data_IF_369099963384
#
_entry.id   IF_369099963384
#
_cell.length_a   1.000
_cell.length_b   1.000
_cell.length_c   1.000
_cell.angle_alpha   90.00
_cell.angle_beta   90.00
_cell.angle_gamma   90.00
#
_symmetry.space_group_name_H-M   'P 1'
#
loop_
_entity.id
_entity.type
_entity.pdbx_description
1 polymer ?
#
# COMPACT_ATOMS: atom_id res chain seq x y z
N UNK A 1 -23.50 -32.37 -19.41
CA UNK A 1 -23.65 -31.47 -19.00
C UNK A 1 -22.07 -30.84 -18.09
N UNK A 2 -22.04 -30.22 -19.13
CA UNK A 2 -20.52 -29.10 -18.64
C UNK A 2 -20.73 -27.97 -18.27
N UNK A 3 -20.70 -27.65 -17.11
CA UNK A 3 -20.63 -26.18 -16.27
C UNK A 3 -19.69 -25.39 -16.80
N UNK A 4 -19.60 -24.68 -18.02
CA UNK A 4 -18.47 -23.58 -18.18
C UNK A 4 -18.38 -22.78 -16.85
N UNK A 5 -17.86 -22.60 -15.77
CA UNK A 5 -17.72 -21.89 -15.19
C UNK A 5 -16.56 -20.60 -15.69
N UNK A 6 -17.06 -19.30 -15.86
CA UNK A 6 -15.80 -18.17 -15.73
C UNK A 6 -14.41 -18.45 -15.00
N UNK A 7 -13.80 -19.06 -15.09
CA UNK A 7 -12.16 -19.12 -14.12
C UNK A 7 -12.11 -17.15 -14.57
N UNK A 8 -12.20 -16.60 -13.68
CA UNK A 8 -11.46 -15.13 -13.51
C UNK A 8 -10.41 -15.15 -12.46
N UNK A 9 -8.89 -15.64 -13.21
CA UNK A 9 -7.70 -15.19 -12.69
C UNK A 9 -7.37 -13.81 -11.99
N UNK A 10 -7.38 -13.33 -11.05
CA UNK A 10 -7.14 -12.46 -10.67
C UNK A 10 -5.30 -12.10 -9.93
N UNK A 11 -4.69 -12.60 -11.47
CA UNK A 11 -3.02 -12.66 -10.86
C UNK A 11 -2.72 -10.97 -11.65
N UNK A 12 -1.90 -10.50 -10.92
CA UNK A 12 -1.39 -9.27 -11.08
C UNK A 12 -0.37 -9.19 -12.02
N UNK A 13 -0.07 -10.46 -12.71
CA UNK A 13 1.39 -11.17 -14.07
C UNK A 13 0.55 -11.56 -14.51
N UNK A 14 0.36 -11.53 -16.24
CA UNK A 14 0.29 -12.93 -16.63
C UNK A 14 1.12 -12.43 -17.79
N UNK A 15 2.37 -13.51 -17.95
CA UNK A 15 3.12 -13.12 -19.21
C UNK A 15 2.30 -13.76 -20.79
N UNK A 16 2.22 -13.59 -21.27
CA UNK A 16 1.62 -14.03 -22.89
C UNK A 16 0.38 -13.41 -23.42
N UNK A 17 0.45 -12.20 -24.51
CA UNK A 17 -0.65 -12.43 -25.32
C UNK A 17 -1.52 -11.63 -25.31
N UNK A 18 -2.36 -11.17 -24.13
CA UNK A 18 -3.31 -9.78 -24.06
C UNK A 18 -2.72 -8.92 -23.16
N UNK A 19 -2.86 -7.49 -23.29
CA UNK A 19 -2.27 -6.23 -22.20
C UNK A 19 -3.84 -6.48 -21.56
N UNK A 20 -3.31 -6.85 -20.19
CA UNK A 20 -4.48 -6.68 -19.11
C UNK A 20 -4.39 -6.04 -18.62
N UNK A 21 -5.05 -5.05 -18.85
CA UNK A 21 -5.64 -3.55 -18.12
C UNK A 21 -5.17 -3.95 -16.72
N UNK A 22 -4.80 -3.46 -16.00
CA UNK A 22 -5.45 -3.33 -14.44
C UNK A 22 -6.13 -2.69 -13.70
N UNK A 23 -7.36 -3.20 -13.89
CA UNK A 23 -8.51 -2.25 -13.93
C UNK A 23 -9.18 -2.55 -12.41
N UNK A 24 -9.87 -2.13 -11.63
CA UNK A 24 -10.72 -2.08 -10.19
C UNK A 24 -12.12 -1.83 -10.19
N UNK A 25 -12.91 -2.77 -10.16
CA UNK A 25 -14.09 -3.40 -10.07
C UNK A 25 -15.15 -2.39 -10.48
N UNK A 26 -14.93 -0.93 -9.88
CA UNK A 26 -15.18 -0.03 -10.11
C UNK A 26 -15.28 1.32 -11.39
N UNK A 27 -14.11 0.49 -12.06
CA UNK A 27 -13.47 1.40 -13.16
C UNK A 27 -12.86 3.11 -12.73
N UNK A 28 -12.78 2.99 -11.35
CA UNK A 28 -11.74 3.76 -10.94
C UNK A 28 -10.22 4.03 -11.02
N UNK A 29 -9.80 4.99 -11.49
CA UNK A 29 -8.19 4.90 -11.85
C UNK A 29 -7.50 3.92 -10.42
N UNK A 30 -6.12 3.82 -10.84
CA UNK A 30 -5.38 2.99 -9.57
C UNK A 30 -4.76 4.19 -8.99
N UNK A 31 -4.47 4.38 -7.93
CA UNK A 31 -3.82 5.27 -7.50
C UNK A 31 -1.85 5.66 -7.75
N UNK A 32 -1.23 6.19 -8.19
CA UNK A 32 -0.15 6.67 -8.39
C UNK A 32 0.66 6.61 -7.67
N UNK A 33 1.82 5.78 -7.01
CA UNK A 33 2.90 5.94 -6.05
C UNK A 33 3.71 7.46 -6.19
N UNK A 34 3.90 8.14 -4.95
CA UNK A 34 5.23 9.34 -5.09
C UNK A 34 6.21 8.85 -4.48
N UNK A 35 7.31 8.50 -5.81
CA UNK A 35 8.79 7.97 -5.08
C UNK A 35 9.62 9.42 -4.53
N UNK A 36 9.90 9.32 -3.16
CA UNK A 36 10.22 10.27 -2.25
C UNK A 36 11.70 10.02 -2.25
N UNK A 37 12.72 10.10 -3.02
CA UNK A 37 14.08 9.54 -2.61
C UNK A 37 14.89 10.87 -1.98
N UNK A 38 15.30 10.20 -0.41
CA UNK A 38 15.95 10.78 0.70
C UNK A 38 16.81 9.99 1.57
N UNK A 39 18.02 10.58 1.82
CA UNK A 39 18.94 10.61 3.19
C UNK A 39 17.68 10.00 4.33
N UNK A 40 18.20 8.61 4.99
CA UNK A 40 17.62 7.62 6.15
C UNK A 40 17.13 9.29 7.60
N UNK A 41 17.64 9.71 7.82
CA UNK A 41 17.65 11.19 8.64
C UNK A 41 16.11 11.66 7.96
N UNK A 42 16.02 12.34 6.97
CA UNK A 42 15.35 12.82 6.00
C UNK A 42 13.73 12.26 6.03
N UNK A 43 14.25 10.73 5.92
CA UNK A 43 13.19 10.12 5.74
C UNK A 43 12.23 10.14 6.98
N UNK A 44 12.93 9.78 7.96
CA UNK A 44 12.11 9.50 9.23
C UNK A 44 11.19 10.80 9.88
N UNK A 45 12.46 12.20 9.44
CA UNK A 45 11.73 13.70 9.95
C UNK A 45 10.12 13.75 8.71
N UNK A 46 10.52 13.18 7.47
CA UNK A 46 9.28 13.57 6.69
C UNK A 46 7.95 12.45 7.09
N UNK A 47 8.74 11.49 7.34
CA UNK A 47 7.75 10.24 7.88
C UNK A 47 6.90 10.82 8.80
N UNK A 48 7.47 11.25 10.09
CA UNK A 48 7.11 11.44 11.33
C UNK A 48 5.61 12.84 11.08
N UNK A 49 6.07 13.91 9.89
CA UNK A 49 5.63 14.89 9.29
C UNK A 49 4.20 14.37 8.56
N UNK A 50 4.54 13.46 7.76
CA UNK A 50 3.29 13.11 6.87
C UNK A 50 2.61 12.18 8.18
N UNK A 51 2.70 11.44 8.80
CA UNK A 51 1.79 10.94 9.57
C UNK A 51 1.30 11.93 10.66
N UNK A 52 1.61 13.03 11.11
CA UNK A 52 1.05 13.48 11.82
C UNK A 52 0.13 14.51 11.09
N UNK A 53 0.07 14.65 9.37
CA UNK A 53 -0.47 15.43 8.83
C UNK A 53 -2.19 14.33 8.37
N UNK A 54 -1.06 12.79 8.27
CA UNK A 54 -2.63 11.87 8.31
C UNK A 54 -3.78 11.73 9.55
N UNK A 55 -3.01 11.93 10.54
CA UNK A 55 -3.47 11.69 12.31
C UNK A 55 -4.66 12.78 12.37
N UNK A 56 -4.30 14.14 12.12
CA UNK A 56 -5.55 15.47 11.93
C UNK A 56 -6.19 15.20 11.14
N UNK A 57 -6.32 14.49 9.71
CA UNK A 57 -7.21 14.26 8.90
C UNK A 57 -8.01 12.80 9.32
N UNK A 58 -7.51 12.16 10.20
CA UNK A 58 -8.18 10.87 10.55
C UNK A 58 -8.32 9.91 9.28
N UNK A 59 -7.22 9.83 8.80
CA UNK A 59 -6.93 9.00 7.45
C UNK A 59 -6.05 7.40 8.16
N UNK A 60 -6.55 6.40 8.21
CA UNK A 60 -5.71 5.42 8.73
C UNK A 60 -4.62 5.01 7.75
N UNK A 61 -3.30 4.67 8.05
CA UNK A 61 -2.34 4.57 7.77
C UNK A 61 -1.58 3.18 7.70
N UNK A 62 -1.59 2.35 6.41
CA UNK A 62 -0.41 0.91 6.22
C UNK A 62 0.53 1.26 6.29
N UNK A 63 1.62 1.44 6.93
CA UNK A 63 3.32 1.59 6.42
C UNK A 63 3.88 0.33 6.24
N UNK A 64 4.42 0.24 5.46
CA UNK A 64 5.71 -1.17 5.00
C UNK A 64 7.29 -1.00 5.38
N UNK A 65 7.30 -2.07 6.01
CA UNK A 65 8.60 -2.32 6.71
C UNK A 65 9.06 -3.77 6.13
N UNK A 66 10.50 -3.56 5.94
CA UNK A 66 11.02 -5.19 5.43
C UNK A 66 11.22 -6.22 6.42
N UNK A 67 11.39 -5.69 7.36
CA UNK A 67 11.40 -7.50 8.07
C UNK A 67 10.37 -7.19 9.58
N UNK A 68 10.28 -7.92 10.08
CA UNK A 68 9.18 -7.95 11.61
C UNK A 68 9.64 -7.53 12.74
N UNK A 69 10.95 -7.04 12.72
CA UNK A 69 12.07 -6.54 13.99
C UNK A 69 11.69 -5.17 13.89
N UNK A 70 12.25 -4.91 12.36
CA UNK A 70 11.13 -3.19 12.05
C UNK A 70 10.22 -2.49 12.81
N UNK A 71 9.36 -3.63 12.34
CA UNK A 71 7.83 -2.94 12.52
C UNK A 71 7.68 -2.75 14.00
N UNK A 72 8.36 -3.61 15.02
CA UNK A 72 8.72 -2.73 16.47
C UNK A 72 9.50 -1.89 16.83
N UNK A 73 10.51 -1.55 16.09
CA UNK A 73 11.39 -0.76 16.59
C UNK A 73 11.03 0.82 15.79
N UNK A 74 9.78 0.49 14.57
CA UNK A 74 9.35 1.69 14.09
C UNK A 74 8.16 1.90 14.76
N UNK A 75 6.88 0.78 15.44
CA UNK A 75 6.07 1.36 16.56
C UNK A 75 6.73 1.97 17.76
N UNK A 76 8.14 1.66 18.48
CA UNK A 76 8.58 2.70 19.62
C UNK A 76 8.86 3.76 19.23
N UNK A 77 9.65 3.77 18.31
CA UNK A 77 9.67 5.47 17.40
C UNK A 77 8.92 6.48 17.27
N UNK A 78 7.63 5.72 16.55
CA UNK A 78 5.86 6.68 16.56
C UNK A 78 5.39 7.29 17.88
N UNK A 79 5.11 5.92 18.91
CA UNK A 79 5.00 6.10 20.51
C UNK A 79 5.71 7.51 20.75
N UNK A 80 6.90 8.05 20.38
CA UNK A 80 8.02 8.94 20.87
C UNK A 80 7.25 10.32 20.61
N UNK A 81 6.76 10.09 19.06
CA UNK A 81 5.60 11.30 18.36
C UNK A 81 4.24 11.45 18.56
N UNK A 82 4.16 10.22 19.66
CA UNK A 82 2.32 10.28 20.24
C UNK A 82 1.65 9.96 18.88
N UNK A 83 1.87 8.71 17.84
CA UNK A 83 1.70 8.70 16.86
C UNK A 83 1.08 7.08 17.34
N UNK A 84 -0.45 6.78 17.18
CA UNK A 84 -0.99 5.42 17.71
C UNK A 84 -0.87 4.45 16.85
N UNK A 85 0.31 3.25 16.90
CA UNK A 85 0.28 2.32 15.91
C UNK A 85 0.36 0.90 16.34
N UNK A 86 -0.18 0.01 15.87
CA UNK A 86 0.26 -1.63 16.06
C UNK A 86 0.77 -2.70 14.70
N UNK A 87 1.64 -2.98 15.51
CA UNK A 87 2.36 -4.39 14.81
C UNK A 87 1.37 -5.37 14.14
N UNK A 88 1.40 -4.96 12.98
CA UNK A 88 0.61 -6.20 12.20
C UNK A 88 1.66 -7.55 11.55
N UNK A 89 1.57 -8.70 12.11
CA UNK A 89 2.47 -9.70 11.59
C UNK A 89 1.69 -10.95 11.36
N UNK A 90 2.36 -12.17 10.86
CA UNK A 90 1.71 -12.97 9.54
C UNK A 90 0.71 -13.76 10.72
N UNK A 91 0.32 -13.95 12.22
CA UNK A 91 -0.76 -14.40 12.71
C UNK A 91 -1.88 -13.72 12.46
N UNK A 92 -2.62 -15.02 12.02
CA UNK A 92 -4.18 -13.98 11.26
C UNK A 92 -5.09 -12.97 12.77
N UNK A 93 -4.86 -13.82 13.80
CA UNK A 93 -5.25 -13.06 14.73
C UNK A 93 -4.83 -11.36 15.14
N UNK A 94 -3.79 -11.30 15.05
CA UNK A 94 -2.76 -10.35 15.07
C UNK A 94 -3.35 -8.82 14.00
N UNK A 95 -3.80 -9.70 12.88
CA UNK A 95 -4.45 -8.84 11.71
C UNK A 95 -5.93 -8.39 11.77
N UNK A 96 -6.35 -9.06 12.10
CA UNK A 96 -7.98 -8.94 12.23
C UNK A 96 -7.81 -7.75 14.03
N UNK A 97 -7.31 -7.86 15.05
CA UNK A 97 -7.40 -7.19 15.86
C UNK A 97 -6.79 -5.58 15.00
N UNK A 98 -5.56 -5.84 14.41
CA UNK A 98 -5.30 -4.32 13.81
C UNK A 98 -6.17 -3.40 13.39
N UNK A 99 -7.16 -4.42 12.19
CA UNK A 99 -8.23 -4.15 11.42
C UNK A 99 -9.11 -3.51 12.57
N UNK A 100 -9.57 -3.82 13.13
CA UNK A 100 -10.63 -3.29 14.00
C UNK A 100 -10.63 -1.87 14.82
N UNK A 101 -8.84 -2.19 15.61
CA UNK A 101 -8.47 -0.92 16.42
C UNK A 101 -8.17 0.29 15.20
N UNK A 102 -8.16 0.30 13.96
CA UNK A 102 -7.67 1.19 12.93
C UNK A 102 -9.21 1.76 12.48
N UNK A 103 -10.12 0.79 12.09
CA UNK A 103 -11.63 1.36 11.49
C UNK A 103 -12.08 1.90 13.05
N UNK A 104 -11.95 1.47 14.45
CA UNK A 104 -12.46 2.27 15.49
C UNK A 104 -11.64 3.55 15.61
N UNK A 105 -10.51 3.95 15.04
CA UNK A 105 -9.57 5.18 15.31
C UNK A 105 -8.76 5.12 16.79
N UNK A 106 -9.00 3.68 17.83
CA UNK A 106 -8.32 3.34 18.52
C UNK A 106 -6.75 4.03 17.83
N UNK A 107 -5.91 3.20 16.86
CA UNK A 107 -5.03 3.83 15.76
C UNK A 107 -4.83 4.22 14.96
N UNK A 108 -3.69 4.81 14.88
CA UNK A 108 -3.59 5.41 13.24
C UNK A 108 -2.54 5.04 12.39
N UNK A 109 -2.19 4.46 12.34
CA UNK A 109 -1.02 3.38 11.67
C UNK A 109 -1.07 1.92 12.17
N UNK A 110 -1.39 1.25 11.09
CA UNK A 110 -0.59 -0.33 11.24
C UNK A 110 0.71 -0.27 10.14
N UNK A 111 1.43 -1.03 11.30
CA UNK A 111 3.04 -1.23 10.93
C UNK A 111 2.90 -2.32 10.26
N UNK A 112 3.63 -3.12 9.23
CA UNK A 112 3.48 -4.55 8.49
C UNK A 112 4.59 -4.55 8.10
N UNK A 113 4.81 -5.73 7.91
CA UNK A 113 5.57 -6.24 6.40
C UNK A 113 4.85 -6.60 5.43
N UNK A 114 5.27 -6.85 4.26
CA UNK A 114 4.74 -7.55 2.51
C UNK A 114 3.47 -8.43 2.68
N UNK A 115 3.66 -9.63 3.97
CA UNK A 115 2.92 -10.57 4.18
C UNK A 115 1.39 -10.33 4.62
N UNK A 116 1.02 -8.67 4.28
CA UNK A 116 -0.59 -8.88 4.86
C UNK A 116 -1.14 -8.66 3.09
N UNK A 117 -1.08 -10.23 3.04
CA UNK A 117 -1.69 -9.81 1.23
C UNK A 117 -2.99 -10.34 0.63
N UNK A 118 -3.80 -10.86 1.92
CA UNK A 118 -5.16 -11.03 1.67
C UNK A 118 -6.28 -10.25 2.86
N UNK A 119 -7.58 -9.60 1.74
CA UNK A 119 -8.44 -9.67 2.77
C UNK A 119 -8.91 -8.28 3.19
N UNK A 120 -7.82 -7.52 3.65
CA UNK A 120 -7.90 -6.38 4.24
C UNK A 120 -8.52 -5.37 3.06
N UNK A 121 -9.55 -5.10 3.58
CA UNK A 121 -9.94 -3.23 3.09
C UNK A 121 -10.49 -2.62 4.23
N UNK A 122 -9.57 -1.26 4.31
CA UNK A 122 -10.20 -0.65 5.13
C UNK A 122 -10.21 0.88 4.59
N UNK A 123 -11.51 1.70 4.75
CA UNK A 123 -11.59 2.81 4.12
C UNK A 123 -10.81 3.82 3.74
N UNK A 124 -11.08 4.81 3.26
CA UNK A 124 -9.79 5.94 3.00
C UNK A 124 -8.45 5.91 3.80
N UNK A 125 -7.69 4.50 3.46
CA UNK A 125 -6.53 4.07 3.68
C UNK A 125 -5.24 4.68 2.84
N UNK A 126 -4.13 5.26 3.25
CA UNK A 126 -3.04 5.87 2.78
C UNK A 126 -2.09 5.04 2.95
N UNK A 127 -0.86 4.79 2.28
CA UNK A 127 -0.13 3.58 2.07
C UNK A 127 1.15 4.56 1.82
N UNK A 128 1.90 3.76 2.67
CA UNK A 128 3.61 4.18 3.39
C UNK A 128 4.30 3.17 2.71
N UNK A 129 5.46 2.77 1.87
CA UNK A 129 6.66 2.29 2.17
C UNK A 129 8.16 2.45 2.46
N UNK A 130 8.70 1.98 3.43
CA UNK A 130 9.62 2.96 3.55
C UNK A 130 10.86 1.74 3.19
N UNK A 131 12.04 2.04 2.51
CA UNK A 131 13.18 2.10 1.93
C UNK A 131 13.01 0.97 1.03
N UNK A 132 11.75 1.45 -0.06
CA UNK A 132 11.63 0.86 -1.57
C UNK A 132 12.66 0.29 -2.31
N UNK A 133 13.56 0.95 -2.27
CA UNK A 133 15.30 0.30 -2.94
C UNK A 133 15.62 -1.15 -2.77
N UNK A 134 14.77 -1.68 -1.71
CA UNK A 134 15.19 -3.17 -1.32
C UNK A 134 14.48 -4.26 -2.32
N UNK A 135 15.10 -4.69 -2.68
CA UNK A 135 14.55 -6.10 -3.35
C UNK A 135 13.86 -6.72 -3.09
N UNK A 136 13.01 -6.77 -1.76
CA UNK A 136 11.95 -7.25 -1.45
C UNK A 136 10.73 -6.43 -2.09
N UNK A 137 10.80 -5.47 -2.12
CA UNK A 137 9.91 -4.28 -2.92
C UNK A 137 10.47 -4.45 -4.63
N UNK A 138 10.20 -5.67 -5.15
CA UNK A 138 10.00 -5.86 -6.74
C UNK A 138 8.84 -4.71 -7.05
N UNK A 139 8.72 -5.02 -8.42
CA UNK A 139 7.11 -4.70 -9.43
C UNK A 139 5.97 -4.81 -8.77
N UNK A 140 6.00 -6.32 -9.04
CA UNK A 140 4.53 -6.99 -8.58
C UNK A 140 4.63 -6.74 -6.93
N UNK A 141 5.03 -6.31 -6.14
CA UNK A 141 4.72 -6.46 -4.89
C UNK A 141 4.37 -5.09 -4.80
N UNK A 142 4.77 -3.69 -4.92
CA UNK A 142 4.79 -2.16 -5.01
C UNK A 142 3.09 -1.93 -5.90
N UNK A 143 3.01 -3.29 -7.17
CA UNK A 143 2.03 -3.03 -7.45
C UNK A 143 0.61 -3.54 -6.66
N UNK A 144 0.78 -5.00 -5.92
CA UNK A 144 -0.34 -5.59 -5.03
C UNK A 144 -0.11 -4.60 -3.84
N UNK A 145 0.97 -3.81 -3.15
CA UNK A 145 0.58 -2.42 -2.28
C UNK A 145 -0.27 -1.73 -2.83
N UNK A 146 -0.05 -1.03 -3.73
CA UNK A 146 -0.72 0.05 -4.66
C UNK A 146 -2.31 -0.02 -4.44
N UNK A 147 -2.61 -1.72 -5.40
CA UNK A 147 -3.74 -1.97 -5.04
C UNK A 147 -4.57 -2.12 -3.71
N UNK A 148 -3.95 -1.76 -2.57
CA UNK A 148 -4.61 -1.26 -1.32
C UNK A 148 -5.66 -0.40 -0.79
N UNK A 149 -5.21 0.68 -1.79
CA UNK A 149 -5.59 1.92 -1.62
C UNK A 149 -7.02 2.46 -2.20
N UNK A 150 -7.68 3.02 -1.95
CA UNK A 150 -9.23 3.71 -2.57
C UNK A 150 -9.93 2.42 -3.14
N UNK A 151 -10.09 1.95 -2.25
CA UNK A 151 -10.91 0.73 -2.45
C UNK A 151 -12.41 0.73 -2.40
N UNK A 152 -12.70 1.65 -1.93
CA UNK A 152 -14.43 2.06 -1.67
C UNK A 152 -14.24 3.40 -2.16
N UNK A 153 -15.96 3.70 -2.51
CA UNK A 153 -16.40 4.82 -3.11
C UNK A 153 -16.92 5.53 -1.33
N UNK A 154 -16.55 6.97 -1.04
CA UNK A 154 -16.27 7.77 -2.09
C UNK A 154 -14.98 7.75 -1.82
N UNK A 155 -13.69 7.08 -0.93
CA UNK A 155 -12.54 7.15 -1.14
C UNK A 155 -12.06 6.77 -2.09
N UNK A 156 -11.91 7.21 -3.53
CA UNK A 156 -10.98 6.31 -4.49
C UNK A 156 -9.45 7.10 -4.68
N UNK A 157 -9.32 7.83 -3.78
CA UNK A 157 -8.08 8.53 -4.24
C UNK A 157 -7.39 8.36 -2.31
N UNK A 158 -6.36 7.03 -2.25
CA UNK A 158 -5.27 7.77 -1.42
C UNK A 158 -4.29 7.61 -1.75
N UNK A 159 -3.69 8.15 -0.90
CA UNK A 159 -2.00 8.37 -1.02
C UNK A 159 -1.07 7.31 -1.06
N UNK A 160 0.08 7.15 -1.74
CA UNK A 160 0.90 6.10 -1.69
C UNK A 160 2.31 6.64 -2.14
N UNK A 161 3.23 6.74 -0.35
CA UNK A 161 4.40 7.21 -0.91
C UNK A 161 5.65 5.82 -0.05
N UNK A 162 6.38 6.12 -1.50
CA UNK A 162 7.88 5.08 -1.15
C UNK A 162 8.45 6.37 -0.78
N UNK A 163 9.14 6.05 0.33
CA UNK A 163 10.86 6.62 0.75
C UNK A 163 11.77 5.31 0.58
N UNK A 164 12.54 6.32 -0.13
CA UNK A 164 13.78 5.78 -0.43
C UNK A 164 15.12 6.26 -0.97
N UNK A 165 16.03 5.28 -0.80
CA UNK A 165 17.15 6.35 -1.17
C UNK A 165 17.87 6.50 -1.99
N UNK A 166 17.19 5.29 -3.45
CA UNK A 166 17.76 5.84 -4.77
C UNK A 166 16.06 4.84 -5.39
N UNK A 167 15.52 5.49 -6.69
CA UNK A 167 15.16 5.79 -7.58
C UNK A 167 14.99 4.02 -8.50
N UNK A 168 14.98 2.31 -7.85
CA UNK A 168 15.27 1.57 -8.61
C UNK A 168 14.41 1.69 -9.76
N UNK A 169 14.60 0.31 -10.57
CA UNK A 169 14.13 -0.05 -11.54
C UNK A 169 12.49 -0.66 -11.37
N UNK A 170 12.23 -1.08 -10.45
CA UNK A 170 11.56 -1.44 -9.99
C UNK A 170 10.19 -0.52 -10.02
N UNK A 171 10.58 0.16 -8.64
CA UNK A 171 9.64 1.69 -8.29
C UNK A 171 8.92 2.52 -10.18
N UNK A 172 10.23 2.71 -11.08
CA UNK A 172 10.03 3.03 -12.23
C UNK A 172 8.67 2.45 -12.82
N UNK A 173 9.31 1.20 -12.98
CA UNK A 173 8.26 0.11 -13.94
C UNK A 173 7.02 0.16 -13.22
N UNK A 174 7.09 0.21 -11.97
CA UNK A 174 5.67 0.15 -11.06
C UNK A 174 4.89 1.37 -11.68
N UNK A 175 5.56 2.40 -10.93
CA UNK A 175 4.34 3.44 -11.86
C UNK A 175 4.75 3.41 -12.99
N UNK A 176 5.18 3.27 -13.90
CA UNK A 176 5.06 3.42 -15.60
C UNK A 176 3.28 2.35 -15.97
N UNK A 177 3.67 1.33 -15.14
CA UNK A 177 2.49 0.20 -15.62
C UNK A 177 0.76 0.63 -14.73
N UNK A 178 1.37 1.31 -13.82
CA UNK A 178 -0.12 2.27 -13.29
C UNK A 178 -0.42 3.47 -14.14
N UNK A 179 0.24 4.16 -14.67
CA UNK A 179 0.12 5.48 -15.58
C UNK A 179 -0.56 4.86 -17.10
N UNK A 180 0.19 3.43 -17.57
CA UNK A 180 -0.66 3.11 -18.36
C UNK A 180 -2.01 2.62 -18.41
N UNK A 181 -1.92 1.49 -17.50
CA UNK A 181 -3.08 1.26 -16.98
C UNK A 181 -4.16 2.04 -16.71
N UNK A 182 -3.85 3.13 -16.06
CA UNK A 182 -5.16 4.09 -15.73
C UNK A 182 -5.26 4.85 -17.57
N UNK A 183 -4.44 5.20 -18.21
CA UNK A 183 -4.72 6.05 -19.58
C UNK A 183 -5.31 4.72 -20.16
N UNK A 184 -5.24 3.68 -20.45
CA UNK A 184 -6.42 2.58 -20.78
C UNK A 184 -7.21 2.71 -20.90
N UNK A 185 -7.72 2.69 -19.07
CA UNK A 185 -9.20 2.64 -18.85
C UNK A 185 -9.69 3.73 -19.00
N UNK A 186 -8.83 5.05 -18.99
CA UNK A 186 -10.08 6.08 -19.53
C UNK A 186 -10.34 6.17 -21.14
N UNK A 187 -9.66 5.49 -22.07
CA UNK A 187 -10.25 5.49 -23.60
C UNK A 187 -11.04 4.50 -23.71
N UNK A 188 -11.39 3.87 -22.32
CA UNK A 188 -12.56 2.41 -22.60
C UNK A 188 -13.85 2.83 -21.70
N UNK A 189 -13.74 3.68 -21.26
CA UNK A 189 -15.26 4.42 -20.27
C UNK A 189 -15.95 5.85 -21.52
#
# INVERSE_FOLDING_TARGET
NSIKGNYVFMSATIESGDVQVLQRFHHQPLPIPTCKVMGNFMMLCHLVYQLKKYQKDKKPVFLFVLRIEMTRQVQKFLKFFSIKSHCATSKEKNIHQSLEMIKSHEIDVIVCTTVLERGMTVENVQVIILHGEHPLFDKEILIQIAGRTGRKVPYTNGDIIIYTNRQTKAIKECIKDLQQSNALSAIKS
#
